data_IF_215321887675
#
_entry.id   IF_215321887675
#
_cell.length_a   1.000
_cell.length_b   1.000
_cell.length_c   1.000
_cell.angle_alpha   90.00
_cell.angle_beta   90.00
_cell.angle_gamma   90.00
#
_symmetry.space_group_name_H-M   'P 1'
#
loop_
_entity.id
_entity.type
_entity.pdbx_description
1 polymer ?
#
# COMPACT_ATOMS: atom_id res chain seq x y z
N UNK A 1 -43.60 10.58 -12.54
CA UNK A 1 -44.36 10.46 -11.08
C UNK A 1 -42.82 9.82 -10.26
N UNK A 2 -42.94 10.53 -8.99
CA UNK A 2 -41.62 9.79 -8.52
C UNK A 2 -42.29 9.34 -6.98
N UNK A 3 -42.11 7.32 -7.05
CA UNK A 3 -42.74 6.91 -5.72
C UNK A 3 -42.52 7.78 -4.59
N UNK A 4 -43.20 7.30 -3.70
CA UNK A 4 -43.71 8.23 -2.21
C UNK A 4 -42.51 7.95 -1.54
N UNK A 5 -41.44 6.96 -1.92
CA UNK A 5 -40.31 6.71 -1.10
C UNK A 5 -38.71 7.05 -1.36
N UNK A 6 -38.42 8.22 -2.62
CA UNK A 6 -37.27 8.76 -2.32
C UNK A 6 -37.66 10.50 -2.71
N UNK A 7 -37.10 11.08 -1.42
CA UNK A 7 -37.40 12.17 -1.40
C UNK A 7 -35.64 12.61 -2.44
N UNK A 8 -36.03 13.77 -3.09
CA UNK A 8 -35.06 14.27 -4.19
C UNK A 8 -33.67 14.66 -2.89
N UNK A 9 -33.72 14.90 -2.21
CA UNK A 9 -32.79 15.23 -1.22
C UNK A 9 -31.89 14.03 -0.65
N UNK A 10 -32.63 13.26 -0.41
CA UNK A 10 -31.70 12.20 0.14
C UNK A 10 -30.88 11.46 -0.90
N UNK A 11 -31.20 11.27 -2.28
CA UNK A 11 -31.00 10.87 -3.48
C UNK A 11 -29.73 11.58 -3.28
N UNK A 12 -29.84 12.88 -3.77
CA UNK A 12 -28.72 14.16 -3.77
C UNK A 12 -27.37 13.90 -2.36
N UNK A 13 -27.88 13.69 -1.45
CA UNK A 13 -27.02 13.79 -0.08
C UNK A 13 -26.34 11.91 -0.43
N UNK A 14 -27.18 11.43 -0.99
CA UNK A 14 -26.41 9.79 -0.93
C UNK A 14 -25.20 10.13 -2.21
N UNK A 15 -25.17 10.96 -3.35
CA UNK A 15 -24.82 10.79 -4.47
C UNK A 15 -23.29 11.49 -3.56
N UNK A 16 -23.71 12.75 -2.82
CA UNK A 16 -22.52 13.66 -2.45
C UNK A 16 -21.70 12.64 -1.56
N UNK A 17 -22.20 12.23 -0.72
CA UNK A 17 -21.19 11.18 0.01
C UNK A 17 -20.83 9.97 -0.87
N UNK A 18 -21.10 9.30 -1.77
CA UNK A 18 -20.66 8.53 -3.10
C UNK A 18 -19.36 9.30 -3.42
N UNK A 19 -19.79 10.69 -3.97
CA UNK A 19 -18.81 11.84 -4.42
C UNK A 19 -17.39 12.00 -3.91
N UNK A 20 -17.92 12.32 -2.14
CA UNK A 20 -16.50 12.18 -0.91
C UNK A 20 -15.55 11.09 -0.79
N UNK A 21 -16.35 9.93 -1.28
CA UNK A 21 -15.85 8.65 -0.75
C UNK A 21 -14.88 8.20 -2.47
N UNK A 22 -15.46 8.69 -3.44
CA UNK A 22 -14.44 8.77 -4.80
C UNK A 22 -13.18 9.31 -4.99
N UNK A 23 -13.21 10.53 -4.26
CA UNK A 23 -12.43 11.49 -4.07
C UNK A 23 -11.25 11.56 -2.64
N UNK A 24 -11.60 10.66 -1.77
CA UNK A 24 -11.41 9.87 -0.85
C UNK A 24 -10.50 8.51 -1.56
N UNK A 25 -11.01 7.76 -2.48
CA UNK A 25 -9.86 6.72 -2.96
C UNK A 25 -9.09 7.13 -3.85
N UNK A 26 -9.13 7.92 -5.40
CA UNK A 26 -8.49 8.67 -5.92
C UNK A 26 -7.19 9.28 -4.86
N UNK A 27 -7.28 10.26 -4.06
CA UNK A 27 -6.54 10.57 -3.26
C UNK A 27 -5.53 9.16 -2.66
N UNK A 28 -6.21 8.11 -2.22
CA UNK A 28 -4.93 7.30 -1.66
C UNK A 28 -4.35 7.01 -2.97
N UNK A 29 -4.99 7.00 -3.55
CA UNK A 29 -4.26 6.21 -5.31
C UNK A 29 -2.89 7.33 -5.91
N UNK A 30 -3.17 8.17 -5.72
CA UNK A 30 -2.19 9.34 -5.96
C UNK A 30 -1.34 9.05 -4.65
N UNK A 31 -1.54 9.11 -3.30
CA UNK A 31 -0.84 8.88 -2.32
C UNK A 31 0.44 7.79 -2.53
N UNK A 32 -0.22 6.59 -3.18
CA UNK A 32 0.35 5.20 -3.21
C UNK A 32 1.25 5.59 -4.11
N UNK A 33 0.84 5.91 -5.41
CA UNK A 33 1.90 6.44 -6.47
C UNK A 33 2.97 7.25 -6.01
N UNK A 34 3.02 7.92 -5.56
CA UNK A 34 3.80 9.04 -4.80
C UNK A 34 5.14 7.62 -3.58
N UNK A 35 4.24 7.42 -2.63
CA UNK A 35 4.95 6.01 -2.21
C UNK A 35 5.87 5.43 -2.83
N UNK A 36 5.57 4.94 -3.41
CA UNK A 36 6.64 4.01 -4.97
C UNK A 36 7.84 4.65 -5.26
N UNK A 37 7.20 6.35 -5.76
CA UNK A 37 8.25 6.94 -6.09
C UNK A 37 9.39 7.37 -4.65
N UNK A 38 9.10 7.04 -3.63
CA UNK A 38 9.88 7.38 -2.11
C UNK A 38 10.71 6.46 -1.69
N UNK A 39 10.10 5.18 -1.77
CA UNK A 39 10.45 4.04 -1.86
C UNK A 39 11.58 3.73 -2.91
N UNK A 40 11.67 3.63 -3.90
CA UNK A 40 12.38 3.52 -4.83
C UNK A 40 14.04 4.64 -4.57
N UNK A 41 13.49 5.62 -3.92
CA UNK A 41 14.54 7.03 -2.79
C UNK A 41 15.48 6.38 -1.94
N UNK A 42 14.88 5.48 -1.06
CA UNK A 42 14.70 5.33 -0.27
C UNK A 42 14.57 6.36 0.86
N UNK A 43 13.88 7.29 1.08
CA UNK A 43 13.54 8.49 2.15
C UNK A 43 12.53 7.86 3.34
N UNK A 44 13.18 7.30 4.24
CA UNK A 44 12.42 6.39 5.24
C UNK A 44 11.12 8.22 6.14
N UNK A 45 12.02 9.28 5.85
CA UNK A 45 11.21 10.17 6.58
C UNK A 45 9.76 10.56 5.45
N UNK A 46 10.20 10.86 4.24
CA UNK A 46 9.17 11.38 3.21
C UNK A 46 8.28 9.58 3.11
N UNK A 47 8.26 8.18 3.18
CA UNK A 47 7.80 7.26 3.69
C UNK A 47 6.87 7.30 4.44
N UNK A 48 7.38 7.69 6.28
CA UNK A 48 6.58 8.21 7.50
C UNK A 48 5.48 9.10 6.66
N UNK A 49 5.38 10.66 6.30
CA UNK A 49 4.87 11.65 5.91
C UNK A 49 4.31 11.14 4.77
N UNK A 50 4.03 9.88 4.30
CA UNK A 50 2.72 9.46 3.00
C UNK A 50 2.08 8.63 3.94
N UNK A 51 2.46 7.98 4.70
CA UNK A 51 1.62 6.64 5.18
C UNK A 51 0.69 7.97 6.40
N UNK A 52 1.40 9.01 7.04
CA UNK A 52 0.58 9.81 7.82
C UNK A 52 -0.72 10.20 7.35
N UNK A 53 -0.73 11.03 6.23
CA UNK A 53 -1.19 11.27 4.97
C UNK A 53 -2.34 10.54 4.63
N UNK A 54 -2.28 8.87 4.18
CA UNK A 54 -3.11 8.32 4.15
C UNK A 54 -3.53 7.83 5.07
N UNK A 55 -3.55 7.81 6.13
CA UNK A 55 -4.07 7.53 7.36
C UNK A 55 -5.41 8.53 7.74
N UNK A 56 -4.72 9.81 7.69
CA UNK A 56 -6.05 11.16 7.39
C UNK A 56 -6.96 10.41 6.16
N UNK A 57 -6.76 10.18 5.30
CA UNK A 57 -7.64 10.01 4.18
C UNK A 57 -8.36 8.85 4.80
N UNK A 58 -7.80 7.47 5.23
CA UNK A 58 -8.76 6.41 5.73
C UNK A 58 -9.70 6.69 6.91
N UNK A 59 -9.21 7.74 7.70
CA UNK A 59 -10.11 8.13 9.03
C UNK A 59 -11.26 8.96 8.19
N UNK A 60 -11.27 9.79 7.19
CA UNK A 60 -12.10 9.76 6.47
C UNK A 60 -13.31 9.63 5.47
N UNK A 61 -12.73 8.29 5.01
CA UNK A 61 -13.50 6.88 4.48
C UNK A 61 -13.94 6.47 5.96
N UNK A 62 -13.92 6.28 6.24
CA UNK A 62 -14.50 5.74 7.71
C UNK A 62 -15.97 6.88 8.29
N UNK A 63 -15.45 7.78 7.99
CA UNK A 63 -16.41 8.70 8.47
C UNK A 63 -17.42 9.26 7.48
N UNK A 64 -17.43 8.91 6.28
CA UNK A 64 -18.33 8.74 4.98
C UNK A 64 -19.02 7.66 4.90
N UNK A 65 -18.36 6.34 5.31
CA UNK A 65 -18.68 5.26 5.69
C UNK A 65 -19.89 5.38 6.57
N UNK A 66 -19.60 5.61 7.07
CA UNK A 66 -20.60 5.69 8.60
C UNK A 66 -21.85 6.22 8.66
N UNK A 67 -21.46 7.52 7.14
CA UNK A 67 -23.07 8.22 6.93
C UNK A 67 -23.42 7.98 5.49
N UNK A 68 -23.19 6.60 4.88
CA UNK A 68 -23.88 5.86 3.87
C UNK A 68 -24.18 4.84 4.40
N UNK A 69 -24.20 4.38 5.71
CA UNK A 69 -24.29 3.17 6.44
C UNK A 69 -26.06 3.07 6.28
N UNK A 70 -26.79 4.04 6.87
CA UNK A 70 -28.29 4.57 6.54
C UNK A 70 -28.93 4.35 5.27
N UNK A 71 -28.42 4.60 4.29
CA UNK A 71 -28.81 4.42 2.91
C UNK A 71 -28.19 3.11 2.30
N UNK A 72 -27.61 2.16 2.66
CA UNK A 72 -26.89 1.12 2.98
C UNK A 72 -27.86 -0.04 2.92
N UNK A 73 -27.96 0.18 4.52
CA UNK A 73 -28.92 -1.02 5.03
C UNK A 73 -30.97 -0.45 4.44
N UNK A 74 -31.26 0.58 4.38
CA UNK A 74 -32.35 0.66 3.19
C UNK A 74 -32.23 0.53 1.88
N UNK A 75 -31.29 0.07 1.18
CA UNK A 75 -31.43 -0.04 0.13
C UNK A 75 -32.36 -0.44 -0.63
N UNK A 76 -32.63 -1.62 -0.08
CA UNK A 76 -33.81 -2.52 -1.56
C UNK A 76 -35.56 -1.50 -0.78
N UNK A 77 -35.20 -0.50 0.01
CA UNK A 77 -36.63 0.18 0.07
C UNK A 77 -36.45 1.66 -1.15
N UNK A 78 -35.15 2.23 -0.73
CA UNK A 78 -34.28 3.38 -1.68
C UNK A 78 -34.83 2.69 -3.46
N UNK A 79 -34.09 1.89 -3.54
CA UNK A 79 -34.51 1.38 -4.93
C UNK A 79 -35.85 1.33 -5.46
N UNK A 80 -36.95 0.63 -4.99
CA UNK A 80 -38.11 1.01 -5.04
C UNK A 80 -38.50 2.06 -5.74
N UNK A 81 -38.04 3.32 -5.42
CA UNK A 81 -38.34 4.69 -5.64
C UNK A 81 -37.70 5.32 -6.99
N UNK A 82 -36.70 4.88 -7.08
CA UNK A 82 -36.06 5.19 -7.98
C UNK A 82 -36.61 4.80 -9.81
N UNK A 83 -36.52 6.19 -10.22
CA UNK A 83 -36.91 6.15 -11.81
C UNK A 83 -35.50 5.82 -12.37
N UNK A 84 -35.98 5.47 -13.80
CA UNK A 84 -34.23 4.91 -14.50
C UNK A 84 -33.75 5.76 -14.41
N UNK A 85 -33.28 7.07 -14.46
CA UNK A 85 -32.40 8.05 -14.81
C UNK A 85 -31.80 7.71 -13.01
N UNK A 86 -32.89 7.27 -11.97
CA UNK A 86 -31.54 7.79 -10.88
C UNK A 86 -30.84 6.52 -10.76
N UNK A 87 -31.62 5.32 -11.15
CA UNK A 87 -31.16 4.17 -10.91
C UNK A 87 -29.62 4.10 -11.85
N UNK A 88 -29.55 4.79 -13.43
CA UNK A 88 -28.03 4.89 -14.15
C UNK A 88 -27.66 5.80 -13.24
N UNK A 89 -27.64 6.96 -12.97
CA UNK A 89 -26.88 7.77 -11.73
C UNK A 89 -26.11 6.86 -10.78
N UNK A 90 -26.84 6.43 -10.25
CA UNK A 90 -26.39 5.46 -8.59
C UNK A 90 -25.75 4.18 -9.29
N UNK A 91 -25.91 3.77 -9.96
CA UNK A 91 -25.44 2.34 -10.37
C UNK A 91 -24.09 3.10 -11.32
N UNK A 92 -23.81 3.84 -11.82
CA UNK A 92 -22.60 4.88 -12.26
C UNK A 92 -21.68 5.14 -11.41
N UNK A 93 -22.55 5.58 -9.85
CA UNK A 93 -21.49 6.04 -8.96
C UNK A 93 -20.97 5.04 -8.41
N UNK A 94 -21.72 4.01 -8.13
CA UNK A 94 -21.21 2.90 -7.17
C UNK A 94 -20.22 1.91 -8.30
N UNK A 95 -20.47 1.91 -9.58
CA UNK A 95 -19.46 0.71 -10.40
C UNK A 95 -17.86 2.20 -10.31
N UNK A 96 -18.13 3.17 -10.23
CA UNK A 96 -16.36 4.12 -10.03
C UNK A 96 -16.10 4.18 -8.80
N UNK A 97 -16.81 3.79 -7.93
CA UNK A 97 -16.14 3.64 -6.35
C UNK A 97 -15.61 2.12 -6.41
N UNK A 98 -16.33 0.86 -6.98
CA UNK A 98 -15.59 -0.36 -6.73
C UNK A 98 -14.35 -0.43 -8.01
N UNK A 99 -14.65 0.03 -9.16
CA UNK A 99 -12.96 0.40 -9.67
C UNK A 99 -11.99 1.22 -9.32
N UNK A 100 -12.19 2.36 -8.27
CA UNK A 100 -11.30 2.94 -7.78
C UNK A 100 -10.68 1.93 -6.62
N UNK A 101 -11.47 1.38 -6.11
CA UNK A 101 -11.36 0.04 -4.34
C UNK A 101 -10.64 -1.04 -5.19
N UNK A 102 -10.87 -1.63 -6.52
CA UNK A 102 -9.99 -2.64 -6.79
C UNK A 102 -8.39 -1.62 -7.56
N UNK A 103 -8.57 -0.71 -7.94
CA UNK A 103 -6.92 -0.03 -8.44
C UNK A 103 -6.45 -0.07 -6.68
N UNK A 104 -7.17 0.72 -5.92
CA UNK A 104 -6.51 1.10 -4.68
C UNK A 104 -5.66 -0.14 -3.84
N UNK A 105 -6.74 -1.35 -3.82
CA UNK A 105 -6.14 -2.35 -3.35
C UNK A 105 -5.05 -3.36 -4.35
N UNK A 106 -4.60 -2.78 -5.55
CA UNK A 106 -3.45 -3.68 -6.42
C UNK A 106 -2.40 -2.91 -6.33
N UNK A 107 -2.55 -1.88 -6.08
CA UNK A 107 -1.63 -0.56 -6.03
C UNK A 107 -0.87 -0.79 -4.83
N UNK A 108 -1.39 -0.61 -3.60
CA UNK A 108 -0.92 -1.11 -2.56
C UNK A 108 -0.03 -2.53 -1.76
N UNK A 109 -0.90 -3.40 -2.63
CA UNK A 109 0.04 -4.74 -3.05
C UNK A 109 1.20 -4.79 -3.62
N UNK A 110 1.12 -4.09 -4.42
CA UNK A 110 2.24 -4.05 -5.78
C UNK A 110 3.50 -3.15 -4.74
N UNK A 111 2.98 -1.99 -3.74
CA UNK A 111 3.80 -1.49 -2.86
C UNK A 111 4.93 -2.17 -1.77
N UNK A 112 3.50 -2.97 -1.28
CA UNK A 112 4.12 -3.96 -0.46
C UNK A 112 5.37 -4.97 -1.02
N UNK A 113 4.94 -5.48 -1.79
CA UNK A 113 5.90 -6.20 -2.36
C UNK A 113 7.16 -6.19 -2.83
N UNK A 114 7.60 -4.44 -3.11
CA UNK A 114 8.53 -3.69 -3.20
C UNK A 114 9.52 -3.44 -2.44
N UNK A 115 8.43 -2.79 -1.08
CA UNK A 115 9.11 -2.92 0.20
C UNK A 115 10.01 -4.61 0.86
N UNK A 116 8.93 -5.06 0.66
CA UNK A 116 9.83 -7.13 1.02
C UNK A 116 11.02 -6.96 0.40
N UNK A 117 10.83 -7.10 -0.86
CA UNK A 117 12.13 -7.06 -2.16
C UNK A 117 13.13 -6.51 -1.88
N UNK A 118 12.97 -5.40 -1.34
CA UNK A 118 14.16 -3.99 -0.99
C UNK A 118 14.92 -4.27 0.66
N UNK A 119 14.22 -4.81 1.01
CA UNK A 119 14.49 -5.43 2.24
C UNK A 119 15.44 -6.76 2.46
N UNK A 120 14.74 -7.64 1.46
CA UNK A 120 15.49 -9.08 1.88
C UNK A 120 16.89 -8.92 1.06
N UNK A 121 17.01 -8.05 -0.36
CA UNK A 121 17.70 -7.15 -0.77
C UNK A 121 19.33 -6.44 0.26
N UNK A 122 18.81 -5.86 1.43
CA UNK A 122 19.37 -5.18 1.92
C UNK A 122 20.29 -6.37 3.28
N UNK A 123 19.32 -7.26 3.25
CA UNK A 123 19.54 -8.56 4.03
C UNK A 123 20.59 -9.32 3.39
N UNK A 124 20.53 -9.93 2.46
CA UNK A 124 21.50 -10.51 1.20
C UNK A 124 22.98 -9.25 1.32
N UNK A 125 23.36 -8.03 0.69
CA UNK A 125 24.09 -7.53 1.05
C UNK A 125 24.73 -7.55 2.51
N UNK A 126 23.54 -7.51 3.26
CA UNK A 126 24.54 -7.06 4.61
C UNK A 126 24.90 -8.65 5.33
N UNK A 127 24.54 -9.64 4.47
CA UNK A 127 25.16 -11.05 5.08
C UNK A 127 26.85 -11.55 3.83
N UNK A 128 26.65 -11.10 2.69
CA UNK A 128 27.18 -10.98 1.88
C UNK A 128 28.51 -10.38 2.70
N UNK A 129 28.25 -8.90 2.66
CA UNK A 129 29.14 -7.94 3.48
C UNK A 129 29.85 -8.85 4.93
N UNK A 130 29.38 -9.44 5.50
CA UNK A 130 29.33 -9.65 6.88
C UNK A 130 30.44 -11.02 6.46
N UNK A 131 30.58 -11.99 5.29
CA UNK A 131 31.12 -13.01 5.20
C UNK A 131 32.47 -12.66 3.91
N UNK A 132 32.29 -11.53 3.47
CA UNK A 132 33.46 -11.03 2.64
C UNK A 132 34.65 -10.48 3.93
N UNK A 133 34.52 -9.79 5.41
CA UNK A 133 35.37 -9.68 5.84
C UNK A 133 35.97 -11.04 6.82
N UNK A 134 35.68 -11.79 6.52
CA UNK A 134 36.22 -13.14 7.14
C UNK A 134 37.45 -14.30 6.07
N UNK A 135 37.37 -13.58 4.80
CA UNK A 135 38.10 -14.38 3.59
C UNK A 135 39.95 -13.83 3.83
N UNK A 136 40.04 -12.67 4.64
CA UNK A 136 41.36 -12.22 4.93
C UNK A 136 42.16 -12.58 5.91
N UNK A 137 41.34 -13.50 6.72
CA UNK A 137 42.16 -14.40 7.71
C UNK A 137 42.78 -15.51 7.90
N UNK A 138 42.51 -16.41 6.54
CA UNK A 138 43.11 -17.57 6.01
C UNK A 138 44.64 -17.65 5.22
N UNK A 139 44.57 -16.81 5.16
CA UNK A 139 46.52 -16.59 4.41
C UNK A 139 47.80 -15.86 5.59
N UNK A 140 46.97 -15.56 6.54
CA UNK A 140 48.31 -15.42 7.84
C UNK A 140 48.52 -16.69 9.01
N UNK A 141 47.76 -17.65 9.04
CA UNK A 141 47.80 -18.51 9.67
C UNK A 141 48.91 -19.86 9.71
N UNK A 142 49.52 -20.12 8.06
CA UNK A 142 49.98 -20.92 7.93
C UNK A 142 52.01 -20.52 8.24
N UNK A 143 52.69 -19.71 9.05
CA UNK A 143 53.68 -19.73 9.29
C UNK A 143 54.09 -19.71 10.57
N UNK A 144 54.31 -20.98 11.58
CA UNK A 144 54.65 -21.61 13.31
C UNK A 144 53.90 -22.90 13.14
N UNK A 145 55.01 -23.79 12.49
CA UNK A 145 54.55 -25.14 13.15
C UNK A 145 54.92 -26.51 12.36
N UNK A 146 56.01 -27.27 12.72
CA UNK A 146 56.10 -28.10 11.99
C UNK A 146 57.09 -28.64 10.82
N UNK A 147 58.81 -28.17 11.14
CA UNK A 147 59.56 -28.80 10.40
C UNK A 147 60.87 -29.27 11.51
N UNK A 148 60.68 -29.47 12.72
CA UNK A 148 61.87 -30.00 13.27
C UNK A 148 62.35 -31.41 12.95
N UNK A 149 63.27 -31.78 11.81
CA UNK A 149 64.26 -32.61 11.39
C UNK A 149 64.59 -32.81 10.38
N UNK A 150 66.01 -32.97 10.24
CA UNK A 150 66.79 -33.34 9.16
C UNK A 150 66.99 -32.11 8.19
N UNK A 151 68.46 -31.63 8.37
CA UNK A 151 69.52 -31.61 7.19
C UNK A 151 71.09 -31.33 7.67
N UNK A 152 71.38 -32.19 8.25
CA UNK A 152 73.03 -32.49 8.23
C UNK A 152 74.33 -31.54 7.43
N UNK A 153 74.76 -31.59 8.41
CA UNK A 153 76.35 -31.31 7.72
C UNK A 153 77.19 -29.94 7.50
N UNK A 154 78.39 -29.36 8.17
CA UNK A 154 79.72 -28.79 8.40
C UNK A 154 79.94 -27.97 9.49
N UNK A 155 81.32 -27.87 9.66
CA UNK A 155 82.84 -28.54 9.61
C UNK A 155 82.88 -28.48 10.72
#
# INVERSE_FOLDING_TARGET
MKGPGVNDSNLSEMLEYFGQEQACYTSLLDLSRRQRSIIESGDVDALMNVLQEKQRVLNRVTSIEKKLRPYKENWPRLKQGFDENDRQVVSEALRTVEELLAELIASEKESEDLLRGQRDEVRQELVSSVHGGKVHQAYTGQQGGEEARFLDIKE
#
